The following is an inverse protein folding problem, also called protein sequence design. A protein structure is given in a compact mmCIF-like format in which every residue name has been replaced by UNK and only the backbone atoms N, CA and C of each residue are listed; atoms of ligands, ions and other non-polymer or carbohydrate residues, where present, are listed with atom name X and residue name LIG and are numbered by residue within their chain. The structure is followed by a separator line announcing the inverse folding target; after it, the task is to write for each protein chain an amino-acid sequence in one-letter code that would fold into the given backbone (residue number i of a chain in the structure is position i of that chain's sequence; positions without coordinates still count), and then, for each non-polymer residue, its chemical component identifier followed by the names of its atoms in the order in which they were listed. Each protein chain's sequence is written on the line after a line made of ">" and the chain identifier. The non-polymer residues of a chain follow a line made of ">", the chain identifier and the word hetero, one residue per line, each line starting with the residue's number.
data_IF_575490158677
#
_entry.id   IF_575490158677
#
_cell.length_a   1.000
_cell.length_b   1.000
_cell.length_c   1.000
_cell.angle_alpha   90.00
_cell.angle_beta   90.00
_cell.angle_gamma   90.00
#
_symmetry.space_group_name_H-M   'P 1'
#
loop_
_entity.id
_entity.type
_entity.pdbx_description
1 polymer ?
#
# COMPACT_ATOMS: atom_id res chain seq x y z
N UNK A 1 -28.71 -22.61 10.63
CA UNK A 1 -26.99 -22.40 11.01
C UNK A 1 -26.79 -22.15 9.33
N UNK A 2 -26.97 -20.89 8.71
CA UNK A 2 -26.42 -20.70 7.34
C UNK A 2 -24.77 -19.92 7.99
N UNK A 3 -24.02 -21.01 7.35
CA UNK A 3 -22.42 -20.98 7.14
C UNK A 3 -22.57 -19.55 6.36
N UNK A 4 -21.59 -18.34 7.22
CA UNK A 4 -21.26 -17.31 6.13
C UNK A 4 -20.50 -17.57 4.97
N UNK A 5 -20.25 -17.41 4.03
CA UNK A 5 -19.62 -17.61 2.64
C UNK A 5 -18.45 -16.56 2.54
N UNK A 6 -18.15 -15.45 3.37
CA UNK A 6 -17.14 -14.44 3.34
C UNK A 6 -16.98 -14.15 5.09
N UNK A 7 -15.41 -15.09 4.44
CA UNK A 7 -14.75 -14.85 5.78
C UNK A 7 -14.03 -13.32 6.18
N UNK A 8 -14.08 -12.54 6.52
CA UNK A 8 -13.01 -10.89 6.32
C UNK A 8 -11.94 -11.81 6.57
N UNK A 9 -11.26 -12.96 7.02
CA UNK A 9 -10.17 -13.13 7.45
C UNK A 9 -8.84 -13.58 6.17
N UNK A 10 -7.98 -12.69 5.95
CA UNK A 10 -7.30 -12.63 4.95
C UNK A 10 -6.49 -14.11 5.57
N UNK A 11 -6.17 -14.95 4.45
CA UNK A 11 -5.53 -16.35 4.44
C UNK A 11 -4.57 -16.14 4.30
N UNK A 12 -3.32 -17.23 4.70
CA UNK A 12 -1.86 -17.51 4.06
C UNK A 12 -1.69 -17.01 2.55
N UNK A 13 -2.77 -18.30 2.23
CA UNK A 13 -2.66 -18.73 0.73
C UNK A 13 -3.05 -16.77 -0.28
N UNK A 14 -4.02 -16.42 0.34
CA UNK A 14 -4.50 -14.99 0.20
C UNK A 14 -3.56 -13.75 -0.09
N UNK A 15 -2.16 -14.37 1.08
CA UNK A 15 -1.44 -13.12 1.05
C UNK A 15 0.02 -13.92 -0.01
N UNK A 16 0.27 -15.66 0.03
CA UNK A 16 1.25 -15.32 -1.30
C UNK A 16 0.59 -15.23 -2.65
N UNK A 17 -0.81 -15.26 -2.88
CA UNK A 17 -1.44 -14.84 -4.40
C UNK A 17 -1.29 -13.55 -4.34
N UNK A 18 -1.40 -12.51 -3.69
CA UNK A 18 -1.38 -11.35 -3.41
C UNK A 18 0.04 -10.59 -4.02
N UNK A 19 1.03 -11.54 -3.26
CA UNK A 19 2.67 -11.16 -3.43
C UNK A 19 2.79 -11.49 -4.97
N UNK A 20 2.18 -12.49 -5.68
CA UNK A 20 2.81 -12.89 -7.21
C UNK A 20 1.61 -11.73 -7.91
N UNK A 21 0.42 -10.84 -7.74
CA UNK A 21 -0.01 -10.18 -8.45
C UNK A 21 0.73 -8.73 -8.16
N UNK A 22 1.68 -8.75 -7.36
CA UNK A 22 2.33 -7.30 -7.34
C UNK A 22 3.45 -7.03 -8.34
N UNK A 23 3.33 -6.39 -9.12
CA UNK A 23 4.32 -5.60 -9.89
C UNK A 23 5.26 -5.29 -9.30
N UNK A 24 6.88 -6.05 -10.05
CA UNK A 24 8.03 -5.88 -9.38
C UNK A 24 8.86 -4.86 -10.08
N UNK A 25 8.91 -4.22 -10.90
CA UNK A 25 9.35 -3.05 -11.70
C UNK A 25 8.51 -1.96 -12.01
N UNK A 26 9.31 -0.75 -12.20
CA UNK A 26 8.10 -0.08 -12.87
C UNK A 26 7.91 0.16 -14.36
N UNK A 27 7.98 -0.59 -14.94
CA UNK A 27 7.73 -1.03 -16.78
C UNK A 27 6.33 -1.86 -16.27
N UNK A 28 6.43 -2.66 -15.37
CA UNK A 28 5.70 -3.36 -14.93
C UNK A 28 3.80 -2.71 -14.37
N UNK A 29 4.53 -1.50 -13.88
CA UNK A 29 3.59 -0.67 -12.87
C UNK A 29 2.30 -0.15 -14.29
N UNK A 30 1.66 -0.43 -13.72
CA UNK A 30 0.26 0.16 -14.94
C UNK A 30 -0.24 1.41 -14.20
N UNK A 31 -0.68 2.84 -14.45
CA UNK A 31 -1.06 4.12 -14.03
C UNK A 31 -0.14 4.72 -13.33
N UNK A 32 -0.18 5.90 -12.95
CA UNK A 32 0.41 6.80 -11.98
C UNK A 32 1.79 7.44 -12.70
N UNK A 33 1.49 7.73 -14.33
CA UNK A 33 2.77 8.13 -15.07
C UNK A 33 3.13 9.35 -14.46
N UNK A 34 3.21 9.84 -14.21
CA UNK A 34 3.57 11.40 -13.40
C UNK A 34 4.34 10.59 -12.15
N UNK A 35 4.26 10.26 -11.39
CA UNK A 35 4.82 9.82 -10.06
C UNK A 35 5.93 8.20 -10.72
N UNK A 36 5.33 7.56 -11.68
CA UNK A 36 6.65 6.70 -12.31
C UNK A 36 7.47 7.46 -12.98
N UNK A 37 7.40 8.76 -13.55
CA UNK A 37 8.11 8.96 -14.16
C UNK A 37 9.13 9.64 -13.97
N UNK A 38 8.77 10.66 -12.48
CA UNK A 38 9.66 11.25 -11.40
C UNK A 38 10.31 10.11 -10.87
N UNK A 39 9.53 8.91 -10.16
CA UNK A 39 10.49 7.91 -9.50
C UNK A 39 11.67 7.58 -10.18
N UNK A 40 11.34 7.17 -11.50
CA UNK A 40 12.46 6.85 -12.44
C UNK A 40 13.53 7.50 -12.60
N UNK A 41 13.59 8.48 -12.20
CA UNK A 41 14.77 9.65 -12.16
C UNK A 41 15.16 9.71 -11.19
N UNK A 42 14.69 9.51 -10.36
CA UNK A 42 15.19 10.17 -8.87
C UNK A 42 16.31 8.64 -8.67
N UNK A 43 15.48 7.60 -8.55
CA UNK A 43 16.31 5.79 -8.66
C UNK A 43 17.35 6.45 -9.80
N UNK A 44 17.41 6.47 -10.65
CA UNK A 44 18.40 6.15 -11.75
C UNK A 44 19.69 7.31 -11.07
N UNK A 45 19.28 8.34 -10.86
CA UNK A 45 20.26 9.35 -10.30
C UNK A 45 21.23 9.23 -8.57
N UNK A 46 19.83 8.21 -7.98
CA UNK A 46 20.97 7.44 -6.59
C UNK A 46 21.48 6.49 -7.19
N UNK A 47 21.02 5.70 -7.90
CA UNK A 47 21.72 4.28 -8.50
C UNK A 47 23.39 5.08 -9.14
N UNK A 48 23.18 6.29 -9.99
CA UNK A 48 24.27 6.90 -10.56
C UNK A 48 25.21 7.16 -9.63
N UNK A 49 25.02 8.07 -8.71
CA UNK A 49 25.81 8.16 -7.11
C UNK A 49 26.39 7.50 -6.56
N UNK A 50 25.89 5.78 -6.13
CA UNK A 50 26.37 4.75 -5.73
C UNK A 50 25.84 5.51 -3.72
N UNK A 51 24.15 6.11 -3.75
CA UNK A 51 23.82 7.06 -2.49
C UNK A 51 22.25 6.34 -2.68
N UNK A 52 22.07 6.38 -1.25
CA UNK A 52 20.39 5.85 -0.66
C UNK A 52 19.34 6.85 -1.57
N UNK A 53 18.38 6.94 -1.87
CA UNK A 53 17.25 7.53 -2.40
C UNK A 53 16.89 8.54 -1.26
N UNK A 54 16.48 10.02 -1.45
CA UNK A 54 15.64 10.58 -0.58
C UNK A 54 14.58 10.24 0.03
N UNK A 55 14.01 10.61 1.05
CA UNK A 55 12.98 9.69 1.09
C UNK A 55 11.82 10.06 0.95
N UNK A 56 10.92 9.50 1.18
CA UNK A 56 9.46 9.67 -0.15
C UNK A 56 8.34 9.32 0.66
N UNK A 57 7.27 10.21 0.85
CA UNK A 57 6.15 10.16 0.99
C UNK A 57 4.96 9.73 0.05
N UNK A 58 4.47 8.81 0.11
CA UNK A 58 3.35 8.42 -0.66
C UNK A 58 2.02 8.95 -0.14
N UNK A 59 1.21 9.15 -0.24
CA UNK A 59 -0.45 9.87 0.21
C UNK A 59 -1.38 9.22 -0.75
N UNK A 60 -2.71 8.90 -0.29
CA UNK A 60 -3.62 9.26 -1.30
C UNK A 60 -4.75 7.94 -0.33
N UNK A 61 -5.90 7.38 -1.13
CA UNK A 61 -7.00 6.87 -0.80
C UNK A 61 -6.09 5.57 -0.79
N UNK A 62 -6.72 4.39 -0.03
CA UNK A 62 -5.94 3.23 0.50
C UNK A 62 -6.24 2.41 -0.73
N UNK A 63 -5.84 1.47 -0.93
CA UNK A 63 -5.58 0.22 -2.49
C UNK A 63 -4.84 1.24 -3.37
N UNK A 64 -4.67 1.84 -3.57
CA UNK A 64 -4.04 2.74 -4.94
C UNK A 64 -2.27 2.69 -5.13
N UNK A 65 -2.05 1.40 -4.32
CA UNK A 65 -0.43 0.83 -4.74
C UNK A 65 0.81 1.34 -3.81
N UNK A 66 0.85 2.10 -2.62
CA UNK A 66 1.80 2.96 -1.64
C UNK A 66 2.52 1.45 -1.42
N UNK A 67 1.88 0.91 -1.18
CA UNK A 67 2.95 -0.77 -0.55
C UNK A 67 3.70 -1.05 -1.82
N UNK A 68 2.95 -1.35 -2.80
CA UNK A 68 3.93 -1.63 -4.21
C UNK A 68 4.70 -0.79 -4.70
N UNK A 69 4.19 0.17 -4.78
CA UNK A 69 5.29 1.32 -5.28
C UNK A 69 6.86 1.03 -3.96
N UNK A 70 6.58 1.10 -2.94
CA UNK A 70 7.74 1.12 -2.37
C UNK A 70 8.53 -0.19 -2.61
N UNK A 71 8.01 -1.32 -2.76
CA UNK A 71 8.42 -2.15 -2.88
C UNK A 71 9.51 -2.63 -4.17
N UNK A 72 8.93 -1.64 -5.07
CA UNK A 72 9.18 -1.82 -6.71
C UNK A 72 10.44 -0.61 -6.50
N UNK A 73 10.44 0.61 -5.39
CA UNK A 73 11.76 1.20 -5.09
C UNK A 73 12.53 0.24 -4.52
N UNK A 74 12.59 -0.54 -3.66
CA UNK A 74 13.34 -1.33 -2.81
C UNK A 74 13.61 -2.62 -4.60
N UNK A 75 13.27 -3.06 -5.39
CA UNK A 75 13.98 -3.61 -6.29
C UNK A 75 14.47 -2.98 -7.53
N UNK A 76 14.16 -2.15 -7.48
CA UNK A 76 14.58 -1.19 -8.67
C UNK A 76 16.16 -0.71 -7.97
N UNK A 77 16.30 -0.57 -6.88
CA UNK A 77 17.42 0.01 -5.99
C UNK A 77 18.37 -1.27 -5.65
N UNK A 78 17.79 -2.31 -5.95
CA UNK A 78 18.45 -4.05 -5.25
C UNK A 78 19.08 -4.20 -3.90
N UNK A 79 17.97 -3.16 -3.28
CA UNK A 79 18.38 -3.18 -1.78
C UNK A 79 16.78 -3.84 -0.78
N UNK A 80 17.36 -4.24 0.64
CA UNK A 80 16.32 -4.42 0.65
C UNK A 80 15.09 -3.76 1.85
N UNK A 81 13.60 -4.12 1.95
CA UNK A 81 12.59 -3.23 2.45
C UNK A 81 11.97 -4.12 3.76
N UNK A 82 12.57 -3.16 4.86
CA UNK A 82 11.59 -3.70 6.18
C UNK A 82 10.43 -2.75 5.70
N UNK A 83 9.75 -3.37 6.09
CA UNK A 83 8.00 -3.00 6.66
C UNK A 83 7.54 -3.14 7.81
N UNK A 84 6.74 -2.17 8.70
CA UNK A 84 6.24 -1.76 9.35
C UNK A 84 4.96 -0.97 9.16
N UNK A 85 4.39 -0.87 10.51
CA UNK A 85 3.30 0.68 10.19
C UNK A 85 3.30 1.36 11.14
N UNK A 86 3.01 2.83 11.13
CA UNK A 86 2.63 3.60 12.31
C UNK A 86 2.03 2.93 13.62
N UNK A 87 0.55 2.10 13.69
CA UNK A 87 0.40 1.80 14.97
C UNK A 87 1.06 0.39 15.31
N UNK A 88 1.87 0.22 14.79
CA UNK A 88 2.68 -1.34 15.40
C UNK A 88 3.74 -0.50 16.49
N UNK A 89 4.21 0.21 16.06
CA UNK A 89 5.93 1.63 16.75
C UNK A 89 4.56 2.28 18.11
N UNK A 90 5.11 1.86 18.93
CA UNK A 90 4.44 2.69 20.65
C UNK A 90 5.41 3.29 21.13
N UNK A 91 6.11 2.69 20.61
CA UNK A 91 7.88 3.62 21.88
C UNK A 91 9.06 3.86 21.23
N UNK A 92 9.53 4.65 21.32
CA UNK A 92 10.96 5.44 20.37
C UNK A 92 11.91 4.38 20.55
N UNK A 93 12.32 3.51 21.39
CA UNK A 93 13.01 2.58 21.44
C UNK A 93 12.73 1.17 20.42
N UNK A 94 11.66 0.90 20.55
CA UNK A 94 11.13 0.13 19.35
C UNK A 94 11.48 0.51 17.70
N UNK A 95 11.06 2.03 17.33
CA UNK A 95 11.62 2.38 16.57
C UNK A 95 13.18 2.45 16.04
N UNK A 96 14.04 2.93 17.54
CA UNK A 96 15.75 3.14 17.40
C UNK A 96 16.47 1.87 17.03
N UNK A 97 15.79 0.72 17.41
CA UNK A 97 15.87 -0.49 17.46
C UNK A 97 15.10 -1.15 15.85
N UNK A 98 14.33 -1.01 15.42
CA UNK A 98 14.34 -0.77 13.92
C UNK A 98 15.34 0.23 12.76
N UNK A 99 15.64 1.15 13.02
CA UNK A 99 16.57 1.46 12.87
C UNK A 99 18.35 1.41 12.41
N UNK A 100 18.43 0.90 14.03
CA UNK A 100 20.00 0.29 14.02
C UNK A 100 20.18 -0.95 13.71
N UNK A 101 19.03 -1.71 12.91
CA UNK A 101 18.84 -2.70 12.09
C UNK A 101 18.67 -2.38 10.75
N UNK A 102 19.07 -1.87 10.14
CA UNK A 102 19.16 -1.39 8.75
C UNK A 102 20.61 -1.28 8.19
N UNK A 103 20.87 -1.82 6.68
CA UNK A 103 22.11 -1.94 6.55
C UNK A 103 21.70 -0.71 5.57
N UNK A 104 23.13 -0.05 5.03
CA UNK A 104 23.51 0.77 3.91
C UNK A 104 22.82 0.73 2.62
N UNK A 105 21.87 1.70 2.09
CA UNK A 105 20.77 1.87 1.15
C UNK A 105 19.57 1.33 1.66
N UNK A 106 19.53 0.26 2.45
CA UNK A 106 17.84 -0.44 3.05
C UNK A 106 16.50 1.10 3.28
N UNK A 107 15.56 0.38 2.82
CA UNK A 107 14.31 0.97 2.35
C UNK A 107 13.70 0.79 4.00
N UNK A 108 13.29 1.39 5.01
CA UNK A 108 12.06 1.36 6.05
C UNK A 108 11.15 2.09 5.50
N UNK A 109 10.10 1.09 5.05
CA UNK A 109 8.52 1.34 4.87
C UNK A 109 7.46 1.67 5.99
N UNK A 110 6.85 2.58 6.23
CA UNK A 110 6.06 3.17 7.33
C UNK A 110 4.79 3.14 6.58
N UNK A 111 3.57 2.13 6.18
CA UNK A 111 1.86 2.77 6.46
C UNK A 111 1.51 3.28 7.26
N UNK A 112 0.71 3.93 7.00
CA UNK A 112 -0.13 4.67 8.05
C UNK A 112 0.90 5.69 9.02
N UNK A 113 1.69 6.18 8.10
CA UNK A 113 3.34 6.90 8.87
C UNK A 113 2.25 8.37 9.84
N UNK A 114 0.95 8.64 9.56
CA UNK A 114 0.64 9.62 10.61
C UNK A 114 -0.31 9.35 11.58
N UNK A 115 0.22 7.99 12.33
CA UNK A 115 -0.34 7.51 13.32
C UNK A 115 0.68 7.04 14.07
N UNK A 116 1.62 7.29 13.56
CA UNK A 116 2.95 7.85 14.79
C UNK A 116 2.87 8.47 16.01
N UNK A 117 3.20 8.04 17.33
CA UNK A 117 3.26 9.47 17.85
C UNK A 117 4.15 10.23 17.85
N UNK A 118 4.13 11.16 18.69
CA UNK A 118 4.94 12.25 18.44
C UNK A 118 6.49 12.16 19.06
N UNK A 119 6.45 11.07 20.23
CA UNK A 119 7.56 10.63 20.88
C UNK A 119 8.53 9.56 19.73
N UNK A 120 7.54 8.72 18.68
CA UNK A 120 8.39 8.10 18.10
C UNK A 120 8.64 8.94 16.82
N UNK A 121 7.67 10.04 16.41
CA UNK A 121 8.58 11.18 15.28
C UNK A 121 9.77 11.42 15.83
N UNK A 122 10.10 11.88 17.09
CA UNK A 122 11.22 12.76 17.26
C UNK A 122 12.34 11.79 17.31
N UNK A 123 12.34 10.37 17.26
CA UNK A 123 13.29 9.89 17.31
C UNK A 123 13.73 9.72 15.22
N UNK A 124 12.31 9.84 14.88
CA UNK A 124 12.96 9.66 12.79
C UNK A 124 13.34 11.02 12.16
N UNK A 125 13.37 12.55 13.27
CA UNK A 125 13.61 13.57 12.81
C UNK A 125 15.58 13.53 12.67
N UNK A 126 16.40 13.57 13.45
CA UNK A 126 17.48 13.36 13.10
C UNK A 126 18.38 12.25 12.72
N UNK A 127 17.21 10.67 12.58
CA UNK A 127 17.56 9.89 11.93
C UNK A 127 17.05 10.18 10.13
N UNK A 128 16.42 10.92 10.03
CA UNK A 128 16.43 11.05 8.64
C UNK A 128 17.24 12.83 7.90
N UNK A 129 17.68 13.35 9.14
CA UNK A 129 18.47 14.48 8.20
C UNK A 129 20.02 14.24 8.82
N UNK A 130 20.34 13.20 9.79
CA UNK A 130 21.97 13.40 9.79
C UNK A 130 22.15 11.79 10.20
N UNK A 131 21.02 11.03 9.68
CA UNK A 131 21.29 9.52 9.99
C UNK A 131 21.64 9.12 11.22
N UNK A 132 21.48 9.83 12.25
CA UNK A 132 21.68 9.70 13.66
C UNK A 132 20.86 9.30 14.57
N UNK A 133 20.68 8.84 15.87
CA UNK A 133 19.64 8.60 16.76
C UNK A 133 20.07 9.09 18.37
N UNK A 134 19.70 9.58 18.96
CA UNK A 134 20.13 9.83 20.59
C UNK A 134 19.11 9.25 21.67
N UNK A 135 19.94 8.44 21.90
CA UNK A 135 19.72 7.57 23.29
C UNK A 135 19.80 7.48 24.77
N UNK A 136 19.08 7.70 25.66
CA UNK A 136 19.29 8.25 26.90
C UNK A 136 19.38 6.94 27.66
N UNK A 137 20.52 6.79 28.26
CA UNK A 137 20.85 5.89 29.03
C UNK A 137 21.37 5.94 30.45
N UNK A 138 20.17 5.62 31.51
CA UNK A 138 20.49 5.64 32.84
C UNK A 138 19.58 6.71 33.18
N UNK A 139 19.03 6.56 34.33
CA UNK A 139 17.51 7.69 34.95
C UNK A 139 18.64 8.82 35.88
N UNK A 140 17.38 9.75 35.86
CA UNK A 140 17.48 10.97 37.28
C UNK A 140 18.51 11.50 36.75
N UNK A 141 19.71 12.14 37.42
CA UNK A 141 20.38 12.95 37.50
C UNK A 141 21.81 12.03 36.83
N UNK A 142 21.66 10.84 36.29
CA UNK A 142 23.02 10.01 35.92
C UNK A 142 22.71 9.72 34.31
N UNK A 143 21.49 10.11 33.58
CA UNK A 143 21.07 10.19 32.26
C UNK A 143 21.79 10.80 31.61
N UNK A 144 22.60 9.92 30.68
CA UNK A 144 23.24 10.48 29.61
C UNK A 144 22.60 10.35 27.98
N UNK A 145 22.97 11.02 27.18
CA UNK A 145 22.66 11.27 25.90
C UNK A 145 23.99 10.51 25.17
N UNK A 146 23.51 9.73 24.21
CA UNK A 146 24.33 8.39 23.20
C UNK A 146 23.97 8.69 22.41
N UNK A 147 24.44 9.32 21.13
CA UNK A 147 24.39 9.63 19.50
C UNK A 147 24.74 8.66 18.97
N UNK A 148 23.93 7.32 17.97
CA UNK A 148 24.47 6.48 17.53
C UNK A 148 24.49 6.74 15.96
N UNK A 149 25.35 6.97 15.34
CA UNK A 149 25.25 6.57 13.71
C UNK A 149 24.41 5.49 13.18
N UNK A 150 23.98 5.89 12.32
CA UNK A 150 22.75 5.04 11.28
C UNK A 150 23.18 5.15 10.14
N UNK A 151 23.34 3.52 9.31
CA UNK A 151 23.47 4.12 7.69
C UNK A 151 22.52 4.49 7.04
N UNK A 152 23.48 4.77 6.10
CA UNK A 152 22.71 5.52 5.07
C UNK A 152 21.07 5.08 4.76
N UNK A 153 19.90 5.38 4.99
CA UNK A 153 18.57 4.47 4.26
C UNK A 153 17.71 5.40 4.31
N UNK A 154 16.74 4.60 3.48
CA UNK A 154 15.26 5.38 2.63
C UNK A 154 14.26 5.39 3.81
N UNK A 155 13.70 6.36 4.07
CA UNK A 155 12.24 5.92 5.00
C UNK A 155 11.34 6.77 3.18
N UNK A 156 10.64 5.36 3.33
CA UNK A 156 9.28 5.37 2.52
C UNK A 156 8.31 5.59 3.40
N UNK A 157 6.98 6.38 3.59
CA UNK A 157 6.09 7.06 4.35
C UNK A 157 4.82 6.55 3.57
N UNK A 158 3.79 5.94 3.88
CA UNK A 158 2.75 5.84 3.35
C UNK A 158 1.87 6.44 3.97
N UNK A 159 0.66 7.45 3.82
CA UNK A 159 -0.59 7.77 4.49
C UNK A 159 -2.05 7.79 3.86
N UNK A 160 -3.32 7.76 4.26
CA UNK A 160 -4.27 7.81 3.60
C UNK A 160 -4.53 9.20 3.83
N UNK A 161 -4.32 10.30 5.20
CA UNK A 161 -4.48 10.90 5.40
C UNK A 161 -3.13 12.17 5.84
N UNK A 162 -2.69 13.01 4.24
CA UNK A 162 -1.71 13.74 4.69
C UNK A 162 -1.54 14.88 5.96
N UNK A 163 -2.70 15.39 5.62
CA UNK A 163 -3.30 16.53 6.37
C UNK A 163 -3.25 16.70 8.02
N UNK A 164 -2.77 14.73 8.61
CA UNK A 164 -2.13 14.75 10.05
C UNK A 164 -1.18 14.24 10.17
N UNK A 165 -0.19 14.73 8.87
CA UNK A 165 1.31 14.62 9.34
C UNK A 165 1.79 15.80 10.20
N UNK A 166 2.45 15.52 11.21
CA UNK A 166 3.35 16.89 11.82
C UNK A 166 4.09 17.27 10.63
N UNK A 167 3.82 18.98 10.73
CA UNK A 167 4.76 19.60 9.90
C UNK A 167 6.00 19.53 9.74
N UNK A 168 7.09 18.91 10.94
CA UNK A 168 8.45 18.66 10.77
C UNK A 168 8.38 17.27 10.33
N UNK A 169 7.86 16.32 10.50
CA UNK A 169 7.74 15.13 9.80
C UNK A 169 7.78 15.14 8.10
N UNK A 170 6.84 16.07 8.00
CA UNK A 170 6.17 16.77 6.34
C UNK A 170 7.47 17.09 5.54
N UNK A 171 7.79 17.86 6.26
CA UNK A 171 8.94 18.78 5.69
C UNK A 171 10.20 17.99 5.45
N UNK A 172 10.79 16.99 6.43
CA UNK A 172 12.15 15.54 6.05
C UNK A 172 11.32 14.90 4.91
N UNK A 173 10.69 15.08 4.39
CA UNK A 173 10.82 13.93 2.80
C UNK A 173 10.84 15.04 1.67
N UNK A 174 11.76 14.33 1.20
CA UNK A 174 12.49 15.12 -0.18
C UNK A 174 11.68 15.10 -1.13
N UNK A 175 10.59 13.75 -1.25
CA UNK A 175 9.80 13.58 -2.20
C UNK A 175 8.58 13.27 -2.19
N UNK A 176 7.47 14.00 -2.41
CA UNK A 176 5.88 13.84 -1.67
C UNK A 176 5.39 13.28 -3.26
N UNK A 177 4.86 11.87 -3.32
CA UNK A 177 3.63 11.76 -4.57
C UNK A 177 1.92 11.80 -3.95
N UNK A 178 1.46 12.31 -4.65
CA UNK A 178 -0.45 12.11 -4.70
C UNK A 178 -0.44 10.83 -5.08
N UNK A 179 -0.89 9.90 -5.16
CA UNK A 179 -1.66 8.79 -5.93
C UNK A 179 -3.33 8.94 -6.36
N UNK A 180 -3.70 9.23 -7.28
CA UNK A 180 -4.92 9.17 -8.09
C UNK A 180 -5.79 7.94 -8.02
N UNK A 181 -6.77 8.04 -8.30
CA UNK A 181 -7.79 6.41 -8.98
C UNK A 181 -7.23 6.46 -9.97
N UNK A 182 -7.25 4.92 -10.35
CA UNK A 182 -7.29 4.93 -11.67
C UNK A 182 -8.55 4.96 -12.62
N UNK A 183 -7.88 4.54 -13.87
CA UNK A 183 -9.16 5.04 -15.03
C UNK A 183 -10.22 3.55 -15.03
N UNK A 184 -10.96 3.73 -15.80
CA UNK A 184 -11.19 1.84 -15.41
C UNK A 184 -10.35 1.41 -16.78
N UNK A 185 -9.94 1.80 -18.26
CA UNK A 185 -8.77 1.57 -18.80
C UNK A 185 -7.69 1.01 -18.52
N UNK A 186 -7.27 1.90 -16.65
CA UNK A 186 -5.90 1.14 -16.14
C UNK A 186 -6.40 0.03 -15.56
N UNK A 187 -7.67 0.03 -14.90
CA UNK A 187 -8.03 -1.19 -13.94
C UNK A 187 -8.51 -2.36 -15.15
N UNK A 188 -9.24 -2.27 -16.40
CA UNK A 188 -9.18 -3.17 -17.04
C UNK A 188 -7.44 -3.92 -17.36
N UNK A 189 -6.88 -3.18 -17.58
CA UNK A 189 -5.33 -3.75 -17.86
C UNK A 189 -4.55 -4.90 -16.97
N UNK A 190 -5.21 -3.91 -15.37
CA UNK A 190 -4.40 -4.66 -14.25
C UNK A 190 -5.21 -5.98 -14.18
N UNK A 191 -6.46 -6.17 -14.57
CA UNK A 191 -7.36 -7.33 -14.32
C UNK A 191 -6.97 -8.23 -15.18
N UNK A 192 -6.57 -8.30 -16.90
CA UNK A 192 -6.55 -9.02 -17.67
C UNK A 192 -5.02 -9.53 -16.93
N UNK A 193 -3.93 -8.53 -16.41
CA UNK A 193 -2.55 -9.08 -16.18
C UNK A 193 -2.85 -9.97 -15.39
N UNK A 194 -3.61 -9.81 -14.29
CA UNK A 194 -4.00 -10.25 -13.08
C UNK A 194 -4.73 -11.73 -13.14
N UNK A 195 -5.52 -12.00 -14.38
CA UNK A 195 -6.10 -13.12 -14.60
C UNK A 195 -5.04 -13.77 -15.34
N UNK A 196 -4.28 -13.51 -15.81
CA UNK A 196 -3.02 -14.18 -16.35
C UNK A 196 -2.25 -14.91 -15.70
N UNK A 197 -1.64 -14.28 -14.07
CA UNK A 197 -0.65 -14.80 -13.50
C UNK A 197 -1.77 -15.63 -12.77
N UNK A 198 -3.58 -15.42 -12.52
CA UNK A 198 -4.18 -16.69 -11.66
C UNK A 198 -4.17 -17.68 -12.61
N UNK A 199 -3.79 -18.02 -13.92
CA UNK A 199 -4.07 -18.66 -14.93
C UNK A 199 -5.40 -18.93 -15.00
N UNK A 200 -6.35 -17.97 -15.52
CA UNK A 200 -7.61 -17.66 -16.14
C UNK A 200 -7.95 -16.66 -16.85
N UNK A 201 -8.76 -17.34 -18.16
CA UNK A 201 -9.28 -17.22 -19.10
C UNK A 201 -10.13 -15.91 -18.54
N UNK A 202 -9.97 -14.31 -19.46
CA UNK A 202 -10.61 -13.25 -18.93
C UNK A 202 -11.33 -12.93 -20.29
N UNK A 203 -12.60 -12.53 -20.74
CA UNK A 203 -12.60 -11.70 -21.77
C UNK A 203 -12.75 -10.22 -21.70
N UNK A 204 -12.72 -9.38 -22.89
CA UNK A 204 -12.11 -8.02 -22.53
C UNK A 204 -13.38 -7.13 -21.72
N UNK A 205 -14.04 -8.00 -22.30
CA UNK A 205 -15.82 -6.99 -21.67
C UNK A 205 -16.19 -7.27 -20.04
N UNK A 206 -15.78 -8.62 -19.76
CA UNK A 206 -15.83 -9.16 -18.62
C UNK A 206 -15.12 -8.45 -17.37
N UNK A 207 -13.41 -8.05 -18.19
CA UNK A 207 -13.07 -7.29 -17.41
C UNK A 207 -12.80 -6.05 -17.56
N UNK A 208 -14.06 -5.31 -18.39
CA UNK A 208 -14.34 -4.24 -18.33
C UNK A 208 -14.85 -4.06 -17.21
N UNK A 209 -15.50 -4.85 -16.91
CA UNK A 209 -17.39 -4.92 -16.07
C UNK A 209 -16.74 -4.82 -14.63
N UNK A 210 -15.76 -5.63 -14.42
CA UNK A 210 -15.04 -5.98 -13.15
C UNK A 210 -14.24 -4.75 -12.97
N UNK A 211 -13.96 -3.94 -13.53
CA UNK A 211 -13.15 -2.50 -13.72
C UNK A 211 -14.03 -1.50 -13.17
N UNK A 212 -14.89 -1.90 -13.50
CA UNK A 212 -16.38 -0.64 -14.00
C UNK A 212 -16.71 -0.48 -12.01
N UNK A 213 -16.84 -1.82 -11.73
CA UNK A 213 -17.44 -1.57 -9.91
C UNK A 213 -16.15 -1.85 -9.55
N UNK A 214 -14.82 -1.79 -9.88
CA UNK A 214 -13.71 -1.54 -8.71
C UNK A 214 -13.17 -0.35 -8.07
N UNK A 215 -13.95 1.00 -8.17
CA UNK A 215 -14.60 2.29 -8.03
C UNK A 215 -12.83 2.58 -7.79
N UNK A 216 -11.82 3.09 -8.89
CA UNK A 216 -10.67 3.37 -9.42
C UNK A 216 -9.71 2.76 -8.39
N UNK A 217 -9.71 1.69 -7.64
CA UNK A 217 -8.71 0.88 -7.37
C UNK A 217 -8.37 -0.51 -7.53
N UNK A 218 -6.92 -0.75 -7.66
CA UNK A 218 -6.61 -2.21 -8.06
C UNK A 218 -6.65 -2.91 -7.12
N UNK A 219 -6.66 -2.67 -5.43
CA UNK A 219 -7.26 -3.38 -4.51
C UNK A 219 -8.41 -4.58 -4.69
N UNK A 220 -9.14 -3.40 -4.75
CA UNK A 220 -10.78 -3.85 -5.27
C UNK A 220 -10.82 -4.77 -6.60
N UNK A 221 -10.17 -4.16 -7.60
CA UNK A 221 -10.44 -4.96 -8.67
C UNK A 221 -9.86 -6.16 -8.68
N UNK A 222 -8.43 -6.41 -7.78
CA UNK A 222 -7.91 -7.67 -7.66
C UNK A 222 -9.15 -8.74 -6.87
N UNK A 223 -9.55 -8.07 -5.97
CA UNK A 223 -10.43 -8.82 -5.34
C UNK A 223 -11.82 -9.36 -5.62
N UNK A 224 -12.48 -8.37 -6.55
CA UNK A 224 -13.48 -8.59 -7.18
C UNK A 224 -13.20 -9.95 -8.29
N UNK A 225 -11.89 -9.54 -9.21
CA UNK A 225 -11.58 -10.71 -9.89
C UNK A 225 -11.67 -11.93 -9.10
N UNK A 226 -10.95 -11.90 -8.07
CA UNK A 226 -10.61 -13.48 -7.61
C UNK A 226 -11.81 -13.98 -7.15
N UNK A 227 -12.97 -13.49 -6.77
CA UNK A 227 -14.17 -13.53 -6.33
C UNK A 227 -15.06 -14.46 -7.78
N UNK A 228 -15.17 -13.48 -8.63
CA UNK A 228 -15.81 -13.89 -10.06
C UNK A 228 -15.08 -15.02 -10.58
N UNK A 229 -13.58 -15.29 -10.72
CA UNK A 229 -13.08 -16.46 -11.01
C UNK A 229 -13.61 -18.13 -9.88
N UNK A 230 -13.37 -17.56 -8.39
CA UNK A 230 -14.19 -18.95 -8.09
C UNK A 230 -15.61 -18.73 -8.45
N UNK A 231 -16.36 -18.27 -8.57
CA UNK A 231 -17.84 -18.51 -9.51
C UNK A 231 -17.36 -18.65 -10.70
N UNK A 232 -16.90 -18.32 -11.49
CA UNK A 232 -16.50 -19.08 -13.15
C UNK A 232 -15.74 -20.40 -12.28
N UNK A 233 -14.98 -20.67 -11.80
CA UNK A 233 -14.48 -22.60 -11.84
C UNK A 233 -15.85 -23.04 -11.41
N UNK A 234 -17.29 -22.61 -10.38
CA UNK A 234 -17.20 -23.87 -9.62
C UNK A 234 -18.55 -24.13 -10.51
N UNK A 235 -19.35 -22.48 -11.17
CA UNK A 235 -20.69 -22.66 -11.76
C UNK A 235 -20.79 -22.66 -13.54
N UNK A 236 -19.38 -22.23 -13.78
CA UNK A 236 -19.13 -22.55 -15.38
C UNK A 236 -18.16 -23.20 -15.78
N UNK A 237 -17.51 -23.39 -17.19
CA UNK A 237 -15.96 -23.87 -17.86
C UNK A 237 -14.83 -23.34 -17.15
N UNK A 238 -14.85 -22.25 -15.99
CA UNK A 238 -13.34 -21.74 -15.88
C UNK A 238 -13.35 -20.44 -16.72
N UNK A 239 -13.67 -20.07 -17.63
CA UNK A 239 -13.86 -19.02 -18.49
C UNK A 239 -14.68 -17.58 -17.84
N UNK A 240 -14.04 -16.43 -17.83
CA UNK A 240 -14.71 -15.07 -17.11
C UNK A 240 -15.00 -14.36 -18.43
N UNK A 241 -16.80 -14.81 -18.86
CA UNK A 241 -16.76 -13.71 -19.28
C UNK A 241 -17.64 -12.90 -19.07
N UNK A 242 -18.24 -11.62 -19.90
CA UNK A 242 -19.30 -10.44 -19.32
C UNK A 242 -20.60 -10.94 -18.58
N UNK A 243 -21.19 -12.09 -18.85
CA UNK A 243 -22.46 -12.47 -18.44
C UNK A 243 -22.12 -13.16 -17.50
N UNK A 244 -21.11 -13.74 -16.76
CA UNK A 244 -20.29 -14.13 -15.61
C UNK A 244 -19.84 -13.47 -14.55
N UNK A 245 -18.85 -12.62 -15.42
CA UNK A 245 -18.84 -11.01 -14.37
C UNK A 245 -19.66 -10.33 -13.73
N UNK A 246 -21.06 -10.35 -14.51
CA UNK A 246 -22.11 -9.70 -14.13
C UNK A 246 -23.20 -10.50 -13.05
N UNK A 247 -23.07 -12.40 -13.65
CA UNK A 247 -24.24 -13.11 -12.65
C UNK A 247 -23.07 -12.97 -11.05
N UNK A 248 -22.13 -13.16 -11.06
CA UNK A 248 -20.94 -13.20 -10.15
C UNK A 248 -20.89 -11.70 -9.06
N UNK A 249 -20.47 -10.72 -10.03
CA UNK A 249 -21.13 -9.12 -9.11
C UNK A 249 -22.49 -8.76 -8.58
N UNK A 250 -23.10 -9.51 -9.36
CA UNK A 250 -24.65 -9.09 -8.64
C UNK A 250 -24.97 -10.16 -7.72
N UNK A 251 -24.63 -11.05 -7.90
CA UNK A 251 -24.40 -12.43 -6.60
C UNK A 251 -24.11 -11.71 -5.44
N UNK A 252 -22.56 -11.11 -5.60
CA UNK A 252 -21.63 -10.15 -4.77
C UNK A 252 -23.04 -8.94 -4.03
N UNK A 253 -23.80 -8.63 -4.68
CA UNK A 253 -24.45 -7.64 -4.79
C UNK A 253 -23.60 -6.29 -4.34
N UNK A 254 -22.25 -6.10 -5.47
CA UNK A 254 -21.60 -5.20 -5.44
C UNK A 254 -22.39 -4.57 -7.15
N UNK A 255 -23.27 -3.39 -6.66
CA UNK A 255 -24.18 -2.29 -7.67
C UNK A 255 -22.76 -1.96 -8.69
N UNK A 256 -23.11 -1.08 -9.96
CA UNK A 256 -23.28 -0.70 -11.24
C UNK A 256 -21.81 0.46 -10.40
N UNK A 257 -21.75 1.09 -9.80
CA UNK A 257 -20.98 1.76 -8.98
C UNK A 257 -19.66 1.28 -7.77
N UNK A 258 -19.57 0.17 -8.10
CA UNK A 258 -19.15 -0.90 -6.81
C UNK A 258 -19.17 -0.87 -5.39
N UNK A 259 -20.70 -0.30 -5.23
CA UNK A 259 -21.14 -0.19 -3.50
C UNK A 259 -21.91 -1.92 -3.69
N UNK A 260 -21.59 -1.98 -2.53
CA UNK A 260 -22.16 -3.34 -1.75
C UNK A 260 -23.45 -2.65 -0.49
N UNK A 261 -24.35 -3.65 -0.80
CA UNK A 261 -26.03 -3.39 0.11
C UNK A 261 -25.33 -2.92 1.67
N UNK A 262 -24.25 -3.77 2.58
CA UNK A 262 -23.97 -3.17 3.60
C UNK A 262 -23.07 -1.69 3.52
N UNK A 263 -22.64 -1.01 2.53
CA UNK A 263 -22.20 0.28 2.75
C UNK A 263 -23.16 1.16 2.10
N UNK A 264 -24.53 0.68 1.55
CA UNK A 264 -25.69 1.86 1.69
C UNK A 264 -26.68 1.95 2.79
N UNK A 265 -26.51 0.86 3.53
CA UNK A 265 -27.29 0.51 4.75
C UNK A 265 -26.86 2.03 6.02
N UNK A 266 -28.25 2.66 5.80
CA UNK A 266 -27.91 3.94 7.42
C UNK A 266 -27.34 2.76 8.35
N UNK A 267 -26.68 3.47 9.19
CA UNK A 267 -25.90 3.12 10.22
C UNK A 267 -26.65 3.13 11.14
N UNK A 268 -27.31 2.17 12.36
CA UNK A 268 -28.31 2.96 13.59
C UNK A 268 -27.90 4.09 14.11
N UNK A 269 -26.42 4.41 14.15
CA UNK A 269 -26.31 5.85 14.40
C UNK A 269 -26.53 7.07 13.39
N UNK A 270 -26.65 7.04 12.23
CA UNK A 270 -27.57 7.84 11.50
C UNK A 270 -29.12 7.63 11.41
N UNK A 271 -29.56 6.94 12.00
CA UNK A 271 -31.03 6.82 12.56
C UNK A 271 -31.53 7.17 13.44
N UNK A 272 -30.73 8.21 14.43
CA UNK A 272 -30.88 8.87 15.62
C UNK A 272 -30.59 10.23 15.67
N UNK A 273 -30.14 10.89 14.15
CA UNK A 273 -29.96 11.90 14.09
C UNK A 273 -31.46 12.92 13.52
N UNK A 274 -32.20 11.80 12.80
CA UNK A 274 -33.22 12.38 11.73
C UNK A 274 -34.64 12.30 12.30
N UNK A 275 -34.81 12.47 14.40
CA UNK A 275 -35.80 12.76 15.01
C UNK A 275 -35.92 13.90 15.97
#
# INVERSE_FOLDING_TARGET
>A
MEKRIITTDVTEEDFSLEGNLRPQTLDDYIGQEKTKSTLKVYIEAAKQRHDALDHVLFYGPPGLGKTTLSGIIANEMGVHMKVTSGPAIEKPGEMAAILNNLQEGDILFVDEIHRLNRQVEEVLYPAMEDYAIDIMIGKGASARSIRLDLPKFTLVGATTRAGLLSAPLRDRFGVMHHLEFYTHEELKTIIIRSAQVLGVEIDEKGAAEIAKRSRGTPRLANRLLKRVRDFAQVKYDGRITYDVACFALNLLEVDQYGLCLLYTSPSPRDKRQSR
#
